data_IF_178190360279
#
_entry.id   IF_178190360279
#
_cell.length_a   1.000
_cell.length_b   1.000
_cell.length_c   1.000
_cell.angle_alpha   90.00
_cell.angle_beta   90.00
_cell.angle_gamma   90.00
#
_symmetry.space_group_name_H-M   'P 1'
#
loop_
_entity.id
_entity.type
_entity.pdbx_description
1 polymer ?
#
# COMPACT_ATOMS: atom_id res chain seq x y z
N UNK A 1 -4.62 -10.86 14.79
CA UNK A 1 -3.86 -9.79 15.16
C UNK A 1 -4.08 -9.11 13.58
N UNK A 2 -2.49 -9.61 12.97
CA UNK A 2 -2.60 -8.39 11.67
C UNK A 2 -3.56 -8.26 10.97
N UNK A 3 -4.42 -9.37 10.40
CA UNK A 3 -5.34 -9.38 9.44
C UNK A 3 -6.69 -8.70 10.08
N UNK A 4 -7.25 -8.23 11.60
CA UNK A 4 -8.02 -7.85 12.27
C UNK A 4 -7.36 -6.26 12.18
N UNK A 5 -6.50 -6.01 11.91
CA UNK A 5 -5.54 -4.62 12.21
C UNK A 5 -5.96 -4.02 10.58
N UNK A 6 -5.87 -5.13 9.92
CA UNK A 6 -5.99 -4.08 8.53
C UNK A 6 -7.52 -4.42 7.88
N UNK A 7 -8.08 -5.65 8.31
CA UNK A 7 -9.61 -5.31 8.07
C UNK A 7 -10.22 -3.73 8.85
N UNK A 8 -9.70 -3.50 10.09
CA UNK A 8 -10.30 -2.63 10.69
C UNK A 8 -9.48 -1.46 10.26
N UNK A 9 -8.37 -0.94 9.77
CA UNK A 9 -8.15 -0.34 8.62
C UNK A 9 -9.20 0.04 7.19
N UNK A 10 -9.21 -1.02 6.70
CA UNK A 10 -9.93 -0.83 5.77
C UNK A 10 -11.94 -0.10 6.30
N UNK A 11 -12.29 -0.49 7.38
CA UNK A 11 -13.84 -0.32 7.93
C UNK A 11 -13.48 1.24 8.00
N UNK A 12 -12.04 1.82 8.24
CA UNK A 12 -12.21 3.29 8.70
C UNK A 12 -12.29 4.00 7.50
N UNK A 13 -11.31 3.07 6.47
CA UNK A 13 -11.09 3.82 4.71
C UNK A 13 -12.25 4.11 4.36
N UNK A 14 -13.44 3.30 4.08
CA UNK A 14 -14.74 3.27 4.31
C UNK A 14 -15.33 3.95 4.33
N UNK A 15 -15.07 4.87 5.55
CA UNK A 15 -16.28 5.18 5.98
C UNK A 15 -15.48 7.03 6.12
N UNK A 16 -14.27 6.82 5.52
CA UNK A 16 -14.13 8.10 4.95
C UNK A 16 -14.52 8.74 3.55
N UNK A 17 -14.52 7.88 2.30
CA UNK A 17 -15.14 8.05 0.95
C UNK A 17 -16.70 7.90 1.52
N UNK A 18 -17.43 7.87 2.27
CA UNK A 18 -19.25 7.46 2.55
C UNK A 18 -19.14 8.75 3.29
N UNK A 19 -18.63 9.39 4.01
CA UNK A 19 -18.84 10.28 4.96
C UNK A 19 -18.36 11.81 5.06
N UNK A 20 -18.34 12.22 6.47
CA UNK A 20 -17.96 13.86 6.15
C UNK A 20 -16.83 14.10 7.34
N UNK A 21 -15.27 13.68 7.05
CA UNK A 21 -14.06 13.77 7.89
C UNK A 21 -14.08 14.97 8.29
N UNK A 22 -14.42 16.51 7.83
CA UNK A 22 -14.67 17.32 8.49
C UNK A 22 -15.63 17.95 9.29
N UNK A 23 -15.98 17.57 9.68
CA UNK A 23 -17.83 18.07 9.87
C UNK A 23 -17.33 17.44 12.00
N UNK A 24 -16.74 18.25 12.60
CA UNK A 24 -16.50 17.75 14.03
C UNK A 24 -17.66 17.07 14.21
N UNK A 25 -17.63 15.84 14.94
CA UNK A 25 -18.67 14.93 15.81
C UNK A 25 -18.95 13.32 15.22
N UNK A 26 -18.82 13.66 12.95
CA UNK A 26 -19.64 12.89 12.87
C UNK A 26 -18.54 11.63 13.12
N UNK A 27 -19.04 10.07 12.84
CA UNK A 27 -18.40 9.29 12.99
C UNK A 27 -17.14 8.92 11.94
N UNK A 28 -17.03 9.47 10.90
CA UNK A 28 -15.90 9.65 10.22
C UNK A 28 -14.85 10.54 10.86
N UNK A 29 -15.52 11.55 11.27
CA UNK A 29 -14.57 12.89 11.88
C UNK A 29 -13.63 11.57 13.28
N UNK A 30 -14.22 10.78 13.81
CA UNK A 30 -13.67 10.12 14.67
C UNK A 30 -12.88 9.32 14.10
N UNK A 31 -12.81 8.77 13.55
CA UNK A 31 -12.45 7.56 12.86
C UNK A 31 -10.98 8.36 11.88
N UNK A 32 -11.02 9.32 11.70
CA UNK A 32 -9.22 9.59 11.54
C UNK A 32 -9.06 10.19 12.40
N UNK A 33 -9.36 11.47 13.25
CA UNK A 33 -8.88 11.20 14.53
C UNK A 33 -8.43 10.09 15.59
N UNK A 34 -9.04 9.36 15.08
CA UNK A 34 -8.62 8.01 15.96
C UNK A 34 -7.06 7.50 14.76
N UNK A 35 -7.27 7.42 13.37
CA UNK A 35 -5.92 7.21 12.91
C UNK A 35 -4.78 7.95 13.16
N UNK A 36 -5.03 9.27 13.41
CA UNK A 36 -3.80 10.27 13.47
C UNK A 36 -3.65 10.04 14.72
N UNK A 37 -4.27 9.81 15.95
CA UNK A 37 -3.66 9.34 17.29
C UNK A 37 -3.10 8.01 17.27
N UNK A 38 -3.17 6.91 16.66
CA UNK A 38 -2.53 6.05 17.05
C UNK A 38 -1.09 6.29 15.77
N UNK A 39 -1.32 7.00 15.05
CA UNK A 39 0.38 7.22 14.59
C UNK A 39 0.83 8.10 15.18
N UNK A 40 0.50 9.03 16.09
CA UNK A 40 1.37 9.47 17.09
C UNK A 40 2.06 8.77 18.31
N UNK A 41 1.34 7.85 18.68
CA UNK A 41 1.14 7.17 19.82
C UNK A 41 2.32 5.93 19.14
N UNK A 42 2.01 5.10 17.86
CA UNK A 42 3.10 4.39 17.33
C UNK A 42 4.34 5.11 17.16
N UNK A 43 4.58 6.32 16.62
CA UNK A 43 5.78 7.39 15.97
C UNK A 43 6.51 7.77 17.83
N UNK A 44 5.42 7.44 18.94
CA UNK A 44 6.19 8.08 19.90
C UNK A 44 6.79 6.11 21.09
N UNK A 45 6.06 5.85 20.32
CA UNK A 45 6.72 3.93 20.79
C UNK A 45 8.40 3.99 20.06
N UNK A 46 7.98 4.22 18.96
CA UNK A 46 9.35 3.47 18.19
C UNK A 46 10.44 4.49 18.53
N UNK A 47 9.97 5.79 18.72
CA UNK A 47 11.06 6.83 19.23
C UNK A 47 11.86 6.23 20.05
N UNK A 48 11.60 5.13 21.15
CA UNK A 48 12.09 4.94 22.32
C UNK A 48 13.10 3.26 22.12
N UNK A 49 12.47 2.98 20.86
CA UNK A 49 13.35 1.68 20.74
C UNK A 49 14.28 1.71 20.31
N UNK A 50 15.24 0.98 20.69
CA UNK A 50 17.10 0.56 19.93
C UNK A 50 16.39 -0.77 18.75
N UNK A 51 17.37 -0.25 18.33
CA UNK A 51 17.50 -1.35 16.92
C UNK A 51 17.38 -3.05 17.52
N UNK A 52 17.56 -3.39 18.22
CA UNK A 52 17.52 -4.62 18.66
C UNK A 52 16.21 -5.47 19.51
N UNK A 53 15.67 -4.27 20.17
CA UNK A 53 14.61 -3.74 20.62
C UNK A 53 13.48 -3.83 19.39
N UNK A 54 13.59 -3.39 18.76
CA UNK A 54 12.56 -2.78 17.49
C UNK A 54 12.41 -4.07 16.72
N UNK A 55 13.88 -5.10 16.14
CA UNK A 55 13.87 -5.93 15.37
C UNK A 55 12.93 -7.21 16.16
N UNK A 56 13.01 -7.25 17.70
CA UNK A 56 12.55 -7.98 18.19
C UNK A 56 11.17 -7.81 18.19
N UNK A 57 10.55 -6.63 18.71
CA UNK A 57 8.99 -6.42 18.59
C UNK A 57 8.64 -6.67 17.26
N UNK A 58 9.36 -6.15 16.09
CA UNK A 58 8.94 -6.41 14.55
C UNK A 58 8.51 -7.82 14.11
N UNK A 59 9.60 -9.17 14.87
CA UNK A 59 9.43 -10.22 14.22
C UNK A 59 7.92 -10.42 14.59
N UNK A 60 7.50 -11.44 14.00
CA UNK A 60 6.77 -12.59 13.57
C UNK A 60 6.94 -13.68 13.55
N UNK A 61 6.42 -14.96 14.67
CA UNK A 61 6.98 -16.40 15.10
C UNK A 61 6.85 -16.44 13.65
N UNK A 62 5.40 -17.12 13.51
CA UNK A 62 5.05 -17.73 11.98
C UNK A 62 4.29 -17.13 10.78
N UNK A 63 5.18 -16.19 10.01
CA UNK A 63 4.42 -15.71 9.04
C UNK A 63 3.71 -16.62 8.20
N UNK A 64 2.54 -16.21 8.04
CA UNK A 64 1.70 -16.92 7.13
C UNK A 64 2.60 -16.32 5.34
N UNK A 65 3.23 -17.22 5.00
CA UNK A 65 4.18 -17.01 3.89
C UNK A 65 3.92 -18.26 2.59
N UNK A 66 3.24 -18.87 2.48
CA UNK A 66 2.72 -20.41 1.35
C UNK A 66 3.67 -19.47 0.19
N UNK A 67 3.54 -19.16 -0.28
CA UNK A 67 3.73 -18.74 -1.37
C UNK A 67 5.57 -17.87 -2.00
N UNK A 68 5.87 -17.71 -0.85
CA UNK A 68 7.04 -17.09 -0.76
C UNK A 68 7.96 -17.69 -1.89
N UNK A 69 8.67 -18.48 -2.26
CA UNK A 69 9.62 -19.07 -3.04
C UNK A 69 8.59 -19.37 -4.25
N UNK A 70 7.39 -19.53 -4.30
CA UNK A 70 6.94 -18.95 -5.68
C UNK A 70 7.37 -17.23 -6.11
N UNK A 71 7.09 -16.55 -5.32
CA UNK A 71 7.31 -14.99 -5.51
C UNK A 71 8.46 -14.80 -5.49
N UNK A 72 9.78 -15.48 -5.16
CA UNK A 72 10.87 -15.10 -4.99
C UNK A 72 10.91 -15.27 -6.54
N UNK A 73 11.06 -16.38 -6.91
CA UNK A 73 10.96 -16.99 -8.50
C UNK A 73 10.60 -16.06 -9.52
N UNK A 74 9.64 -15.43 -9.38
CA UNK A 74 8.78 -14.42 -10.48
C UNK A 74 9.65 -13.36 -10.35
N UNK A 75 10.01 -12.56 -9.22
CA UNK A 75 10.67 -11.33 -9.00
C UNK A 75 11.66 -11.27 -9.46
N UNK A 76 12.63 -12.44 -9.41
CA UNK A 76 13.83 -12.46 -9.52
C UNK A 76 13.92 -12.53 -11.50
N UNK A 77 13.42 -12.84 -11.75
CA UNK A 77 12.85 -12.82 -13.53
C UNK A 77 12.72 -11.69 -13.97
N UNK A 78 12.16 -10.83 -13.23
CA UNK A 78 11.83 -9.29 -13.84
C UNK A 78 11.89 -8.06 -13.69
N UNK A 79 12.60 -7.90 -12.03
CA UNK A 79 13.19 -6.94 -11.96
C UNK A 79 14.76 -6.63 -11.97
N UNK A 80 15.60 -6.39 -12.69
CA UNK A 80 16.80 -6.01 -13.44
C UNK A 80 17.27 -4.87 -11.94
N UNK A 81 17.93 -5.40 -11.34
CA UNK A 81 18.54 -4.67 -10.25
C UNK A 81 18.77 -3.29 -10.75
N UNK A 82 17.91 -1.99 -10.44
CA UNK A 82 18.49 -0.57 -10.34
C UNK A 82 19.69 -0.82 -8.80
N UNK A 83 20.61 -1.22 -9.55
CA UNK A 83 22.12 -0.41 -9.23
C UNK A 83 22.10 0.83 -8.38
N UNK A 84 21.24 1.83 -8.68
CA UNK A 84 21.37 3.44 -8.01
C UNK A 84 19.93 3.74 -7.67
N UNK A 85 19.13 2.96 -7.17
CA UNK A 85 17.86 3.08 -7.00
C UNK A 85 18.12 3.39 -5.30
N UNK A 86 17.60 4.77 -4.96
CA UNK A 86 17.72 5.42 -4.02
C UNK A 86 17.37 4.62 -2.84
N UNK A 87 16.45 3.08 -2.56
CA UNK A 87 16.24 2.13 -1.83
C UNK A 87 17.83 1.70 -1.66
N UNK A 88 18.68 1.57 -2.16
CA UNK A 88 20.19 0.60 -2.15
C UNK A 88 20.79 1.45 -1.42
N UNK A 89 20.77 3.14 -1.49
CA UNK A 89 21.04 4.24 -0.19
C UNK A 89 20.58 3.90 0.74
N UNK A 90 19.47 3.84 1.14
CA UNK A 90 18.56 3.59 2.27
C UNK A 90 18.98 2.16 3.10
N UNK A 91 18.63 1.24 2.04
CA UNK A 91 18.93 -0.30 2.68
C UNK A 91 20.32 -0.21 3.18
N UNK A 92 21.60 0.41 2.90
CA UNK A 92 22.31 0.18 3.00
C UNK A 92 22.76 1.39 4.39
N UNK A 93 22.30 1.83 4.46
CA UNK A 93 22.58 2.96 5.71
C UNK A 93 22.34 2.05 7.07
N UNK A 94 23.22 2.67 7.78
CA UNK A 94 23.68 2.17 9.49
C UNK A 94 22.24 2.27 9.63
N UNK A 95 21.31 3.15 9.38
CA UNK A 95 19.99 3.83 10.33
C UNK A 95 18.99 3.58 9.81
N UNK A 96 18.33 2.06 10.30
CA UNK A 96 17.10 1.47 10.50
C UNK A 96 15.99 2.64 10.54
N UNK A 97 15.28 3.17 9.60
CA UNK A 97 13.88 3.95 9.59
C UNK A 97 12.94 3.38 10.38
N UNK A 98 13.32 3.87 11.57
CA UNK A 98 12.01 3.26 12.66
C UNK A 98 10.99 4.16 13.28
N UNK A 99 10.93 5.70 12.40
CA UNK A 99 10.48 6.71 12.84
C UNK A 99 9.10 6.63 11.65
N UNK A 100 7.57 6.62 12.51
CA UNK A 100 6.57 6.91 11.28
C UNK A 100 6.92 8.68 11.15
N UNK A 101 7.80 9.02 10.48
CA UNK A 101 8.29 10.07 9.03
C UNK A 101 7.57 10.40 8.35
N UNK A 102 7.53 11.86 7.89
CA UNK A 102 6.22 12.12 6.81
C UNK A 102 6.70 11.38 5.63
N UNK A 103 8.36 10.94 5.31
CA UNK A 103 8.01 10.43 3.91
C UNK A 103 7.68 8.54 4.22
N UNK A 104 7.49 7.90 5.42
CA UNK A 104 6.72 7.02 5.49
C UNK A 104 5.30 7.01 5.65
N UNK A 105 5.24 8.11 5.84
CA UNK A 105 3.19 8.52 5.67
C UNK A 105 2.82 8.74 4.47
N UNK A 106 4.04 9.46 4.03
CA UNK A 106 3.68 9.90 2.14
C UNK A 106 3.95 8.59 1.49
N UNK A 107 4.90 7.79 1.62
CA UNK A 107 4.22 6.24 1.04
C UNK A 107 3.52 5.86 1.27
N UNK A 108 2.55 5.36 2.70
CA UNK A 108 1.56 5.08 2.55
C UNK A 108 0.11 5.48 2.00
N UNK A 109 0.39 6.78 1.99
CA UNK A 109 -1.04 7.78 1.32
C UNK A 109 -0.66 7.24 -0.06
N UNK A 110 0.38 7.58 -0.93
CA UNK A 110 0.38 7.32 -2.32
C UNK A 110 0.24 5.54 -2.59
N UNK A 111 0.38 5.54 -1.61
CA UNK A 111 -0.13 3.12 -1.80
C UNK A 111 -1.30 3.08 -1.87
N UNK A 112 -2.80 4.08 -1.20
CA UNK A 112 -4.04 3.78 -1.27
C UNK A 112 -4.37 4.87 -2.69
N UNK A 113 -3.89 5.42 -3.17
CA UNK A 113 -4.11 6.47 -4.43
C UNK A 113 -3.52 6.47 -5.45
N UNK A 114 -2.50 5.65 -5.80
CA UNK A 114 -1.47 5.76 -6.77
C UNK A 114 -2.38 4.80 -8.45
N UNK A 115 -2.46 3.54 -7.66
CA UNK A 115 -3.09 2.70 -8.92
C UNK A 115 -4.01 3.43 -9.97
N UNK A 116 -5.52 4.07 -8.90
CA UNK A 116 -6.44 4.97 -9.72
C UNK A 116 -5.97 5.75 -9.91
N UNK A 117 -4.83 6.78 -9.94
CA UNK A 117 -4.04 7.91 -10.75
C UNK A 117 -3.49 7.35 -12.00
N UNK A 118 -2.56 6.08 -11.82
CA UNK A 118 -2.12 5.91 -12.85
C UNK A 118 -2.31 4.85 -13.85
N UNK A 119 -3.12 4.07 -13.19
CA UNK A 119 -3.87 3.09 -14.59
C UNK A 119 -5.32 3.25 -14.15
N UNK A 120 -5.99 4.16 -14.13
CA UNK A 120 -7.42 4.09 -13.42
C UNK A 120 -8.24 2.77 -14.62
N UNK A 121 -8.11 2.98 -16.07
CA UNK A 121 -8.77 2.23 -17.31
C UNK A 121 -8.59 0.46 -16.46
N UNK A 122 -7.33 0.24 -16.13
CA UNK A 122 -7.20 -1.06 -15.62
C UNK A 122 -7.91 -1.58 -14.69
N UNK A 123 -8.67 -0.59 -13.86
CA UNK A 123 -9.60 -0.93 -12.49
C UNK A 123 -10.93 -0.60 -12.94
N UNK A 124 -11.01 -0.33 -13.77
CA UNK A 124 -12.77 -0.49 -14.55
C UNK A 124 -13.10 0.92 -14.29
N UNK A 125 -12.23 2.35 -14.23
CA UNK A 125 -12.26 3.99 -14.26
C UNK A 125 -12.26 4.32 -15.83
N UNK A 126 -13.22 3.89 -16.82
CA UNK A 126 -12.89 4.51 -17.79
C UNK A 126 -13.12 5.82 -18.76
N UNK A 127 -13.98 6.37 -17.94
CA UNK A 127 -14.41 8.15 -18.25
C UNK A 127 -14.20 8.85 -17.41
N UNK A 128 -13.30 8.92 -16.33
CA UNK A 128 -12.68 9.69 -15.42
C UNK A 128 -11.96 10.98 -16.47
N UNK A 129 -12.08 11.93 -15.65
CA UNK A 129 -11.87 13.62 -16.62
C UNK A 129 -10.66 14.06 -15.62
N UNK A 130 -9.98 14.79 -16.08
CA UNK A 130 -9.17 15.53 -15.30
C UNK A 130 -9.34 16.04 -14.18
N UNK A 131 -10.35 16.51 -14.32
CA UNK A 131 -11.22 17.41 -13.21
C UNK A 131 -11.76 16.14 -11.69
N UNK A 132 -12.12 15.36 -12.17
CA UNK A 132 -12.77 14.27 -11.57
C UNK A 132 -10.94 13.76 -11.12
N UNK A 133 -10.07 13.55 -11.54
CA UNK A 133 -8.70 13.23 -10.75
C UNK A 133 -8.02 13.98 -9.92
N UNK A 134 -7.91 15.05 -10.57
CA UNK A 134 -7.93 16.41 -9.37
C UNK A 134 -8.54 16.87 -8.29
N UNK A 135 -10.18 16.29 -8.40
CA UNK A 135 -11.09 16.33 -7.30
C UNK A 135 -10.43 15.01 -6.60
N UNK A 136 -9.98 13.97 -6.70
CA UNK A 136 -9.77 12.74 -6.18
C UNK A 136 -8.54 12.83 -5.66
N UNK A 137 -7.40 13.57 -6.26
CA UNK A 137 -6.24 13.83 -5.53
C UNK A 137 -6.08 14.99 -4.42
N UNK A 138 -6.78 15.84 -4.61
CA UNK A 138 -7.97 16.76 -3.74
C UNK A 138 -7.90 16.60 -2.71
N UNK A 139 -8.73 15.41 -2.35
CA UNK A 139 -9.24 14.51 -1.01
C UNK A 139 -8.34 13.75 -0.56
N UNK A 140 -7.80 13.27 -1.26
CA UNK A 140 -6.23 12.30 -0.95
C UNK A 140 -5.47 13.34 -0.04
N UNK A 141 -5.32 14.51 -0.99
CA UNK A 141 -4.12 15.59 -0.20
C UNK A 141 -4.82 16.24 1.41
N UNK A 142 -6.45 16.47 1.13
CA UNK A 142 -6.94 16.80 2.72
C UNK A 142 -6.70 15.84 3.72
N UNK A 143 -6.92 14.54 3.25
CA UNK A 143 -7.00 13.37 3.84
C UNK A 143 -5.59 13.13 4.56
N UNK A 144 -4.32 13.37 3.66
CA UNK A 144 -3.09 13.43 4.27
C UNK A 144 -2.54 14.19 5.36
N UNK A 145 -3.27 15.86 5.20
CA UNK A 145 -2.97 17.02 5.89
C UNK A 145 -3.61 16.22 7.28
N UNK A 146 -4.90 15.79 6.67
CA UNK A 146 -5.59 15.40 8.60
C UNK A 146 -4.92 14.72 9.44
N UNK A 147 -4.16 13.68 9.18
CA UNK A 147 -3.06 12.50 9.22
C UNK A 147 -2.30 13.04 9.88
N UNK A 148 -2.01 14.06 9.61
CA UNK A 148 -0.56 14.46 9.96
C UNK A 148 0.73 14.77 9.13
N UNK A 149 0.33 14.98 7.86
CA UNK A 149 1.40 15.16 6.92
C UNK A 149 1.73 16.32 6.91
N UNK A 150 2.91 16.97 6.49
CA UNK A 150 2.87 18.44 6.31
C UNK A 150 2.57 18.21 4.93
N UNK A 151 2.29 19.73 4.57
CA UNK A 151 1.88 20.05 3.15
C UNK A 151 2.96 19.68 2.37
N UNK A 152 4.30 19.99 2.59
CA UNK A 152 5.52 19.94 1.58
C UNK A 152 5.81 18.59 1.35
N UNK A 153 5.20 17.81 2.04
CA UNK A 153 5.63 16.27 1.83
C UNK A 153 4.56 15.93 1.55
N UNK A 154 3.18 16.05 1.25
CA UNK A 154 1.86 15.31 0.97
C UNK A 154 2.17 15.59 -0.65
N UNK A 155 2.22 13.51 -0.86
CA UNK A 155 2.23 13.23 -2.24
C UNK A 155 1.00 13.90 -3.52
N UNK A 156 0.16 14.62 -2.71
CA UNK A 156 -1.09 15.08 -3.55
C UNK A 156 -0.90 16.43 -3.37
N UNK A 157 0.31 16.84 -3.30
CA UNK A 157 0.48 18.40 -3.26
C UNK A 157 1.16 19.12 -5.04
N UNK A 158 0.11 20.15 -5.23
CA UNK A 158 0.91 20.56 -6.74
C UNK A 158 -0.64 20.11 -7.42
N UNK A 159 -0.20 20.63 -8.69
CA UNK A 159 -1.31 20.16 -10.03
C UNK A 159 -1.13 18.38 -10.54
N UNK A 160 -2.43 18.15 -11.19
CA UNK A 160 -2.52 16.84 -11.60
C UNK A 160 -0.64 16.49 -12.32
N UNK A 161 -0.51 17.22 -13.06
CA UNK A 161 0.69 16.44 -13.31
C UNK A 161 1.96 16.26 -13.03
N UNK A 162 1.98 17.04 -11.97
CA UNK A 162 3.52 17.17 -10.79
C UNK A 162 2.67 15.66 -9.81
N UNK A 163 1.09 15.47 -9.80
CA UNK A 163 0.89 14.67 -8.94
C UNK A 163 1.40 12.97 -9.24
N UNK A 164 1.28 13.25 -10.75
CA UNK A 164 1.24 12.20 -11.60
C UNK A 164 2.58 11.58 -11.64
N UNK A 165 3.74 12.71 -11.67
CA UNK A 165 4.86 12.42 -11.49
C UNK A 165 5.89 11.80 -10.70
N UNK A 166 5.22 12.55 -9.61
CA UNK A 166 5.75 12.07 -8.20
C UNK A 166 5.29 10.93 -7.51
N UNK A 167 4.40 10.59 -8.18
CA UNK A 167 2.86 9.23 -7.61
C UNK A 167 3.67 8.03 -8.90
N UNK A 168 4.34 8.51 -10.08
CA UNK A 168 5.04 7.32 -10.41
C UNK A 168 6.66 7.16 -9.91
N UNK A 169 7.68 8.27 -9.76
CA UNK A 169 8.81 7.91 -9.59
C UNK A 169 8.58 7.31 -7.40
N UNK A 170 7.79 7.69 -6.91
CA UNK A 170 7.52 7.15 -5.73
C UNK A 170 7.19 5.27 -5.85
N UNK A 171 5.68 5.29 -6.76
CA UNK A 171 5.76 3.66 -7.24
C UNK A 171 7.06 2.82 -7.73
N UNK A 172 7.75 3.32 -8.70
CA UNK A 172 8.85 2.76 -9.16
C UNK A 172 9.62 2.79 -8.31
N UNK A 173 10.06 3.56 -6.92
CA UNK A 173 10.62 3.52 -5.90
C UNK A 173 10.65 1.71 -5.11
N UNK A 174 9.15 1.66 -4.57
CA UNK A 174 8.26 0.85 -4.29
C UNK A 174 8.37 -0.56 -5.06
N UNK A 175 8.25 -0.85 -5.97
CA UNK A 175 8.59 -1.65 -6.61
C UNK A 175 9.78 -2.49 -7.25
N UNK A 176 10.96 -1.36 -7.23
CA UNK A 176 12.38 -1.85 -7.13
C UNK A 176 12.73 -3.04 -6.17
N UNK A 177 11.95 -2.96 -5.12
CA UNK A 177 11.78 -3.37 -3.67
C UNK A 177 11.87 -5.16 -3.91
N UNK A 178 11.00 -5.25 -4.83
CA UNK A 178 10.08 -6.63 -5.22
C UNK A 178 10.94 -8.06 -5.16
N UNK A 179 12.50 -7.49 -5.57
CA UNK A 179 13.32 -8.76 -6.04
C UNK A 179 14.45 -9.16 -4.21
N UNK A 180 13.98 -8.82 -3.12
CA UNK A 180 14.18 -8.53 -1.97
C UNK A 180 13.18 -8.76 -0.84
N UNK A 181 11.85 -9.45 -1.53
CA UNK A 181 10.82 -9.60 -0.18
C UNK A 181 11.09 -10.54 0.36
N UNK A 182 10.33 -10.50 2.08
CA UNK A 182 10.73 -11.43 2.84
C UNK A 182 9.50 -12.15 3.13
N UNK A 183 9.56 -13.25 4.31
CA UNK A 183 8.13 -14.09 4.59
C UNK A 183 7.39 -13.04 5.62
N UNK A 184 8.01 -12.15 6.35
CA UNK A 184 7.34 -11.51 6.54
C UNK A 184 6.56 -10.48 5.42
N UNK A 185 7.27 -9.82 4.18
CA UNK A 185 6.26 -9.04 2.89
C UNK A 185 5.32 -9.87 3.09
N UNK A 186 5.47 -11.06 2.54
CA UNK A 186 3.74 -12.04 2.13
C UNK A 186 2.83 -12.24 2.93
N UNK A 187 3.43 -11.96 4.32
CA UNK A 187 2.24 -12.32 5.48
C UNK A 187 1.69 -10.56 5.89
N UNK A 188 2.51 -10.10 5.16
CA UNK A 188 1.54 -8.44 5.69
C UNK A 188 0.94 -8.12 4.31
N UNK A 189 1.16 -8.38 3.37
CA UNK A 189 0.34 -8.25 1.96
C UNK A 189 -0.72 -9.09 2.15
N UNK A 190 -0.32 -10.50 2.41
CA UNK A 190 -1.83 -11.04 2.70
C UNK A 190 -2.88 -11.31 3.61
N UNK A 191 -2.36 -10.85 4.89
CA UNK A 191 -3.44 -9.90 5.28
C UNK A 191 -4.08 -9.15 5.44
N UNK A 192 -3.02 -8.00 4.26
CA UNK A 192 -4.04 -7.15 4.12
C UNK A 192 -4.97 -7.29 2.74
N UNK A 193 -4.66 -7.93 1.53
CA UNK A 193 -5.93 -8.67 0.72
C UNK A 193 -6.56 -9.46 1.08
N UNK A 194 -6.15 -10.49 1.74
CA UNK A 194 -7.55 -11.35 2.39
C UNK A 194 -8.24 -10.67 3.39
N UNK A 195 -8.18 -9.60 3.69
CA UNK A 195 -9.20 -8.40 4.89
C UNK A 195 -9.92 -7.85 3.98
N UNK A 196 -10.06 -7.96 2.68
CA UNK A 196 -10.73 -7.01 1.41
C UNK A 196 -11.86 -7.97 1.18
N UNK A 197 -11.39 -9.42 1.11
CA UNK A 197 -12.42 -10.47 1.19
C UNK A 197 -13.89 -10.53 2.16
N UNK A 198 -13.66 -9.42 2.95
CA UNK A 198 -14.58 -9.46 3.74
C UNK A 198 -15.35 -8.27 4.03
N UNK A 199 -15.41 -7.72 2.49
CA UNK A 199 -16.22 -6.51 2.29
C UNK A 199 -17.46 -7.50 1.06
N UNK A 200 -18.94 -6.61 1.52
CA UNK A 200 -19.65 -7.31 0.37
C UNK A 200 -19.43 -7.36 -1.27
N UNK A 201 -19.74 -8.37 -2.19
CA UNK A 201 -19.55 -8.29 -3.51
C UNK A 201 -18.01 -8.41 -3.79
N UNK A 202 -17.23 -8.50 -3.19
CA UNK A 202 -15.49 -9.18 -3.26
C UNK A 202 -14.94 -10.10 -2.89
N UNK A 203 -14.88 -10.74 -4.08
CA UNK A 203 -13.71 -12.02 -4.18
C UNK A 203 -12.76 -11.70 -4.68
N UNK A 204 -11.56 -11.34 -3.78
CA UNK A 204 -10.19 -10.90 -4.36
C UNK A 204 -9.01 -12.09 -3.48
N UNK A 205 -8.46 -13.45 -3.81
CA UNK A 205 -8.29 -13.93 -3.37
C UNK A 205 -6.52 -14.12 -3.92
N UNK A 206 -5.85 -13.92 -2.66
CA UNK A 206 -4.23 -13.35 -2.42
C UNK A 206 -3.20 -14.00 -3.90
N UNK A 207 -3.54 -14.69 -4.33
CA UNK A 207 -2.70 -15.22 -5.61
C UNK A 207 -3.12 -14.31 -6.55
N UNK A 208 -4.51 -14.22 -6.91
CA UNK A 208 -4.87 -13.67 -8.16
C UNK A 208 -4.95 -12.33 -7.97
N UNK A 209 -4.74 -11.63 -6.84
CA UNK A 209 -4.87 -10.04 -6.62
C UNK A 209 -3.03 -9.54 -7.08
N UNK A 210 -2.46 -10.77 -6.68
CA UNK A 210 -0.76 -10.10 -6.74
C UNK A 210 -0.50 -10.28 -8.13
N UNK A 211 -1.02 -11.21 -8.67
CA UNK A 211 -0.95 -11.28 -10.53
C UNK A 211 -1.59 -10.12 -11.27
N UNK A 212 -2.61 -10.08 -10.56
CA UNK A 212 -3.38 -8.93 -11.49
C UNK A 212 -3.12 -7.60 -11.14
N UNK A 213 -2.41 -7.42 -9.77
CA UNK A 213 -1.35 -6.09 -9.67
C UNK A 213 0.31 -6.05 -9.98
N UNK A 214 0.52 -6.66 -10.72
CA UNK A 214 1.86 -6.83 -11.19
C UNK A 214 1.38 -7.19 -12.93
N UNK A 215 0.65 -7.29 -13.59
CA UNK A 215 -0.15 -7.67 -14.56
C UNK A 215 0.00 -6.11 -15.28
N UNK A 216 -0.83 -5.32 -14.23
CA UNK A 216 -0.92 -3.86 -14.60
C UNK A 216 0.44 -2.88 -14.71
N UNK A 217 1.55 -3.87 -14.18
CA UNK A 217 3.12 -3.10 -14.06
C UNK A 217 3.78 -3.58 -15.01
N UNK A 218 2.91 -4.75 -16.22
CA UNK A 218 3.56 -5.54 -17.15
C UNK A 218 4.75 -6.20 -16.16
N UNK A 219 4.71 -7.16 -14.98
CA UNK A 219 5.14 -7.44 -14.45
C UNK A 219 4.70 -9.36 -14.40
N UNK A 220 5.53 -10.14 -15.47
CA UNK A 220 5.19 -11.56 -15.15
C UNK A 220 5.18 -12.00 -13.93
N UNK A 221 4.40 -12.89 -13.34
CA UNK A 221 4.17 -13.89 -12.56
C UNK A 221 3.42 -15.16 -12.98
N UNK A 222 4.64 -15.51 -13.76
CA UNK A 222 4.49 -17.38 -14.41
C UNK A 222 4.27 -18.29 -13.42
N UNK A 223 4.95 -18.52 -12.35
CA UNK A 223 5.18 -19.39 -11.24
C UNK A 223 3.79 -19.23 -9.91
N UNK A 224 3.69 -17.94 -9.73
CA UNK A 224 2.67 -17.67 -8.88
C UNK A 224 1.15 -18.22 -9.69
N UNK A 225 0.80 -17.17 -11.32
CA UNK A 225 -0.35 -17.72 -11.77
C UNK A 225 -0.29 -19.46 -11.79
N UNK A 226 0.81 -19.75 -12.37
CA UNK A 226 0.62 -21.85 -12.46
C UNK A 226 -0.35 -22.26 -10.94
N UNK A 227 0.24 -21.49 -9.93
CA UNK A 227 -0.11 -21.89 -8.99
C UNK A 227 -1.50 -21.96 -8.59
N UNK A 228 -2.08 -20.81 -9.21
CA UNK A 228 -3.81 -20.83 -8.65
C UNK A 228 -4.27 -21.87 -9.17
N UNK A 229 -5.64 -21.92 -7.71
CA UNK A 229 -6.70 -22.79 -7.81
C UNK A 229 -7.62 -22.46 -9.08
N UNK A 230 -8.33 -23.11 -9.87
CA UNK A 230 -9.49 -22.87 -10.35
C UNK A 230 -10.33 -21.81 -10.35
N UNK A 231 -10.73 -21.34 -9.29
CA UNK A 231 -11.55 -20.41 -8.72
C UNK A 231 -10.67 -19.22 -8.73
N UNK A 232 -9.46 -19.32 -8.12
CA UNK A 232 -8.77 -17.88 -8.67
C UNK A 232 -8.21 -17.95 -10.13
N UNK A 233 -7.93 -18.58 -10.66
CA UNK A 233 -8.34 -18.34 -12.08
C UNK A 233 -8.95 -17.57 -13.04
N UNK A 234 -10.61 -18.19 -12.58
CA UNK A 234 -11.90 -17.63 -13.40
C UNK A 234 -11.91 -16.34 -13.04
N UNK A 235 -11.47 -16.07 -11.54
CA UNK A 235 -11.71 -14.84 -10.67
C UNK A 235 -10.68 -13.56 -11.25
N UNK A 236 -9.52 -14.18 -11.74
CA UNK A 236 -8.63 -13.83 -11.89
C UNK A 236 -9.09 -13.02 -13.74
N UNK A 237 -9.55 -14.17 -14.91
CA UNK A 237 -9.70 -14.00 -16.08
C UNK A 237 -11.40 -12.99 -16.27
N UNK A 238 -11.74 -12.87 -15.03
CA UNK A 238 -13.59 -12.03 -15.45
C UNK A 238 -12.89 -10.54 -14.79
N UNK A 239 -11.61 -10.56 -13.82
CA UNK A 239 -11.30 -9.44 -13.40
C UNK A 239 -10.77 -8.53 -14.69
N UNK A 240 -10.76 -8.67 -15.56
CA UNK A 240 -9.31 -8.52 -17.04
C UNK A 240 -10.38 -8.06 -17.76
#
# INVERSE_FOLDING_TARGET
IYFSRYFSTFQRLSSWYNGEPWIKGTQTYKDMQYACKMHSLTQAKLSKLDNNQFESEAKIADPWCPDHKLLLKDFAAVCPLNTQSCYQMISKSPYIIKNLNNANMACAQCFFFSIILLWPQNIGIHNATNEDMEAFCHMWRCYGYFLGIEDEYNTCRGNLKEIKHRTRELYEVMLSNLNNITPKWEHMTRCFIESLNYYPFLYMPYKMMVVFAMDILNISMPHLYASMSYAEWITYKISR
#
